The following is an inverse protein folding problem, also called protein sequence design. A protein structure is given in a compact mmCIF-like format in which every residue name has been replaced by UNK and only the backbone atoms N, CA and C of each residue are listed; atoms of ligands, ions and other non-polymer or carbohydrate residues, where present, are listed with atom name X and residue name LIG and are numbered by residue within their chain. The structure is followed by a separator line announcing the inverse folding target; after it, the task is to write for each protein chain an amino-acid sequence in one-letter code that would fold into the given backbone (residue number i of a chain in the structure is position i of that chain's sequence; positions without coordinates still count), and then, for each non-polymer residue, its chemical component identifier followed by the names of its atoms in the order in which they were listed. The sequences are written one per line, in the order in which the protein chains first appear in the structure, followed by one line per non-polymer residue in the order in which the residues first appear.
data_IF_180759328718
#
_entry.id   IF_180759328718
#
_cell.length_a   1.000
_cell.length_b   1.000
_cell.length_c   1.000
_cell.angle_alpha   90.00
_cell.angle_beta   90.00
_cell.angle_gamma   90.00
#
_symmetry.space_group_name_H-M   'P 1'
#
loop_
_entity.id
_entity.type
_entity.pdbx_description
1 polymer ?
#
# COMPACT_ATOMS: atom_id res chain seq x y z
N UNK A 1 1.56 41.02 -51.80
CA UNK A 1 2.59 41.76 -51.01
C UNK A 1 1.55 43.17 -50.47
N UNK A 2 1.32 42.91 -48.89
CA UNK A 2 2.00 42.72 -48.28
C UNK A 2 1.99 42.01 -47.20
N UNK A 3 2.41 41.86 -45.81
CA UNK A 3 2.74 40.81 -44.97
C UNK A 3 2.43 41.36 -43.51
N UNK A 4 2.52 40.20 -42.34
CA UNK A 4 3.01 40.14 -41.24
C UNK A 4 2.42 40.88 -40.18
N UNK A 5 1.05 40.69 -38.88
CA UNK A 5 1.09 40.92 -38.12
C UNK A 5 -0.09 39.73 -36.81
N UNK A 6 0.81 39.44 -35.79
CA UNK A 6 0.10 38.81 -34.86
C UNK A 6 -0.90 39.05 -34.19
N UNK A 7 -1.75 37.42 -33.76
CA UNK A 7 -2.44 36.97 -32.43
C UNK A 7 -3.02 37.96 -31.76
N UNK A 8 -4.64 37.66 -31.32
CA UNK A 8 -4.96 36.95 -29.93
C UNK A 8 -6.49 36.51 -30.42
N UNK A 9 -6.70 35.03 -30.61
CA UNK A 9 -7.85 34.64 -30.53
C UNK A 9 -7.85 34.03 -29.26
N UNK A 10 -8.77 34.44 -28.33
CA UNK A 10 -9.08 33.63 -26.75
C UNK A 10 -9.66 32.35 -26.81
N UNK A 11 -8.65 31.10 -26.62
CA UNK A 11 -9.04 30.10 -26.43
C UNK A 11 -9.87 30.30 -24.53
N UNK A 12 -11.14 30.02 -24.75
CA UNK A 12 -12.21 29.85 -23.23
C UNK A 12 -12.21 28.00 -23.08
N UNK A 13 -11.74 28.61 -21.71
CA UNK A 13 -11.28 27.19 -20.88
C UNK A 13 -12.87 26.29 -20.86
N UNK A 14 -12.74 25.30 -21.49
CA UNK A 14 -13.70 24.35 -21.67
C UNK A 14 -13.59 23.24 -20.14
N UNK A 15 -13.95 23.61 -19.00
CA UNK A 15 -14.42 22.62 -17.99
C UNK A 15 -15.22 21.20 -18.20
N UNK A 16 -14.68 20.10 -18.17
CA UNK A 16 -15.54 18.99 -17.89
C UNK A 16 -16.28 18.27 -16.75
N UNK A 17 -17.28 19.29 -16.11
CA UNK A 17 -18.18 18.94 -15.00
C UNK A 17 -19.50 19.01 -14.99
N UNK A 18 -19.87 18.68 -15.94
CA UNK A 18 -21.35 19.17 -16.54
C UNK A 18 -21.98 17.49 -16.97
N UNK A 19 -22.17 16.51 -16.21
CA UNK A 19 -23.16 15.62 -16.73
C UNK A 19 -23.65 14.87 -15.67
N UNK A 20 -24.89 15.12 -15.15
CA UNK A 20 -26.11 13.87 -14.94
C UNK A 20 -26.37 14.40 -13.44
N UNK A 21 -26.92 15.48 -13.37
CA UNK A 21 -27.96 15.25 -11.91
C UNK A 21 -29.45 14.46 -12.48
N UNK A 22 -29.52 13.38 -11.73
CA UNK A 22 -30.83 12.50 -11.41
C UNK A 22 -32.14 13.75 -11.33
N UNK A 23 -33.21 13.67 -11.91
CA UNK A 23 -34.65 14.04 -11.69
C UNK A 23 -35.57 13.43 -10.37
N UNK A 24 -35.08 14.22 -9.33
CA UNK A 24 -36.10 13.67 -8.01
C UNK A 24 -37.51 13.61 -8.84
N UNK A 25 -37.78 11.73 -8.73
CA UNK A 25 -38.82 11.68 -8.72
C UNK A 25 -39.72 11.91 -7.61
N UNK A 26 -41.03 12.08 -7.35
CA UNK A 26 -41.83 11.77 -5.82
C UNK A 26 -41.86 10.44 -5.56
N UNK A 27 -41.62 10.01 -4.21
CA UNK A 27 -41.84 8.51 -3.82
C UNK A 27 -42.30 9.23 -1.94
N UNK A 28 -43.59 9.33 -1.49
CA UNK A 28 -43.97 9.28 -0.53
C UNK A 28 -44.50 8.27 -0.67
N UNK A 29 -43.22 7.18 0.57
CA UNK A 29 -44.32 6.23 1.42
C UNK A 29 -43.64 6.02 2.47
N UNK A 30 -43.81 6.16 3.60
CA UNK A 30 -44.32 5.34 4.69
C UNK A 30 -42.59 4.74 5.55
N UNK A 31 -42.24 5.41 6.36
CA UNK A 31 -41.14 4.98 7.78
C UNK A 31 -41.69 3.23 7.66
N UNK A 32 -40.99 2.13 7.65
CA UNK A 32 -40.08 1.11 8.58
C UNK A 32 -39.28 0.93 8.70
N UNK A 33 -39.13 1.11 10.41
CA UNK A 33 -37.79 0.51 11.17
C UNK A 33 -36.98 -0.97 10.45
N UNK A 34 -36.22 -1.14 10.10
CA UNK A 34 -35.58 -2.11 10.35
C UNK A 34 -34.17 -1.89 10.23
N UNK A 35 -33.55 -2.04 11.93
CA UNK A 35 -32.56 -2.30 12.57
C UNK A 35 -32.17 -3.42 11.38
N UNK A 36 -31.04 -3.29 10.74
CA UNK A 36 -29.92 -4.80 10.76
C UNK A 36 -28.37 -3.93 11.10
N UNK A 37 -28.28 -4.40 12.36
CA UNK A 37 -27.32 -4.12 12.76
C UNK A 37 -26.22 -5.29 11.77
N UNK A 38 -25.61 -4.33 10.92
CA UNK A 38 -24.57 -5.11 10.23
C UNK A 38 -23.28 -4.42 10.98
N UNK A 39 -22.96 -5.06 12.27
CA UNK A 39 -21.94 -5.21 12.57
C UNK A 39 -20.28 -5.72 11.39
N UNK A 40 -20.29 -4.24 10.90
CA UNK A 40 -18.24 -3.96 10.01
C UNK A 40 -17.90 -4.65 11.63
N UNK A 41 -17.27 -6.08 10.93
CA UNK A 41 -16.25 -6.69 11.83
C UNK A 41 -14.66 -5.46 11.22
N UNK A 42 -14.44 -4.61 11.98
CA UNK A 42 -13.12 -4.05 11.28
C UNK A 42 -12.08 -5.13 11.60
N UNK A 43 -11.19 -5.10 10.82
CA UNK A 43 -10.42 -5.99 10.24
C UNK A 43 -9.39 -6.54 11.51
N UNK A 44 -9.29 -7.40 12.25
CA UNK A 44 -9.07 -7.98 13.66
C UNK A 44 -7.45 -6.96 13.28
N UNK A 45 -7.11 -6.11 14.30
CA UNK A 45 -5.70 -5.76 14.81
C UNK A 45 -5.45 -7.08 14.75
N UNK A 46 -4.59 -7.68 14.29
CA UNK A 46 -3.43 -8.66 14.93
C UNK A 46 -2.36 -7.69 16.00
N UNK A 47 -3.04 -8.04 16.80
CA UNK A 47 -2.09 -8.01 18.01
C UNK A 47 -0.70 -8.48 18.21
N UNK A 48 0.34 -7.64 18.95
CA UNK A 48 1.63 -7.69 18.16
C UNK A 48 2.14 -9.43 19.27
N UNK A 49 0.80 -10.21 19.56
CA UNK A 49 1.22 -11.62 20.22
C UNK A 49 0.89 -12.60 19.52
N UNK A 50 1.02 -12.51 18.05
CA UNK A 50 0.14 -13.60 17.05
C UNK A 50 1.39 -13.57 16.16
N UNK A 51 2.57 -13.11 16.37
CA UNK A 51 3.68 -13.26 15.91
C UNK A 51 4.78 -14.33 15.82
N UNK A 52 4.43 -15.02 16.75
CA UNK A 52 5.23 -15.92 17.36
C UNK A 52 4.53 -17.40 16.80
N UNK A 53 3.84 -17.04 15.92
CA UNK A 53 3.57 -18.58 14.59
C UNK A 53 4.76 -18.73 14.22
N UNK A 54 5.87 -19.33 15.18
CA UNK A 54 7.13 -20.06 14.37
C UNK A 54 6.32 -20.97 12.89
N UNK A 55 6.79 -20.73 12.24
CA UNK A 55 6.40 -20.88 10.23
C UNK A 55 7.96 -21.86 10.76
N UNK A 56 7.08 -23.04 11.44
CA UNK A 56 7.44 -24.44 11.59
C UNK A 56 8.59 -24.83 10.30
N UNK A 57 9.60 -23.93 9.31
CA UNK A 57 10.30 -24.47 8.31
C UNK A 57 10.45 -26.38 8.39
N UNK A 58 10.43 -26.73 7.46
CA UNK A 58 10.72 -28.05 7.29
C UNK A 58 12.31 -29.07 7.90
N UNK A 59 11.80 -29.04 9.16
CA UNK A 59 13.40 -29.25 10.15
C UNK A 59 14.30 -30.53 9.24
N UNK A 60 14.07 -30.80 8.14
CA UNK A 60 14.73 -31.74 7.35
C UNK A 60 15.16 -31.32 5.74
N UNK A 61 15.66 -30.28 5.92
CA UNK A 61 16.54 -29.47 4.17
C UNK A 61 17.35 -30.53 4.39
N UNK A 62 17.79 -31.65 3.61
CA UNK A 62 18.76 -32.91 3.60
C UNK A 62 19.78 -31.91 3.01
N UNK A 63 20.70 -31.49 3.80
CA UNK A 63 22.06 -30.65 3.15
C UNK A 63 22.70 -31.72 2.59
N UNK A 64 23.09 -31.72 1.26
CA UNK A 64 23.64 -32.61 0.15
C UNK A 64 24.96 -32.79 0.89
N UNK A 65 25.14 -33.90 0.95
CA UNK A 65 26.35 -34.30 1.86
C UNK A 65 27.83 -34.12 0.71
N UNK A 66 28.62 -32.67 1.43
CA UNK A 66 29.55 -32.11 0.58
C UNK A 66 30.79 -32.95 1.17
N UNK A 67 30.96 -33.80 -0.23
CA UNK A 67 32.05 -34.86 -0.41
C UNK A 67 33.24 -34.06 -0.98
N UNK A 68 34.59 -34.15 0.14
CA UNK A 68 35.82 -33.43 -0.44
C UNK A 68 35.97 -33.84 -1.81
N UNK A 69 36.01 -33.51 -2.65
CA UNK A 69 36.28 -33.31 -4.23
C UNK A 69 38.24 -33.16 -4.17
N UNK A 70 38.92 -33.90 -3.77
CA UNK A 70 40.78 -33.73 -3.77
C UNK A 70 41.43 -34.40 -5.43
N UNK A 71 41.00 -33.30 -6.69
CA UNK A 71 41.90 -33.87 -7.85
C UNK A 71 43.03 -33.89 -7.83
N UNK A 72 43.68 -35.12 -8.41
CA UNK A 72 45.41 -35.37 -8.16
C UNK A 72 45.78 -34.45 -9.59
N UNK A 73 44.53 -34.40 -10.62
CA UNK A 73 44.84 -33.69 -11.74
C UNK A 73 44.24 -32.66 -12.32
N UNK A 74 44.54 -31.67 -13.32
CA UNK A 74 43.48 -30.44 -13.70
C UNK A 74 42.17 -31.29 -14.07
N UNK A 75 41.00 -30.39 -13.43
CA UNK A 75 39.89 -30.89 -13.76
C UNK A 75 38.90 -29.37 -15.23
N UNK A 76 38.65 -30.29 -16.26
CA UNK A 76 37.65 -29.28 -16.84
C UNK A 76 36.34 -30.07 -16.98
N UNK A 77 35.91 -28.62 -16.99
CA UNK A 77 34.35 -28.84 -16.78
C UNK A 77 34.15 -28.19 -18.40
N UNK A 78 32.58 -29.14 -18.43
CA UNK A 78 32.01 -28.10 -20.00
C UNK A 78 31.05 -27.42 -19.19
N UNK A 79 31.25 -25.91 -19.32
CA UNK A 79 30.74 -24.68 -19.55
C UNK A 79 29.15 -24.51 -19.69
N UNK A 80 28.59 -24.88 -21.07
CA UNK A 80 27.87 -25.01 -21.89
C UNK A 80 26.85 -26.25 -20.55
N UNK A 81 27.29 -27.10 -19.93
CA UNK A 81 25.97 -27.61 -19.05
C UNK A 81 25.86 -27.03 -18.57
N UNK A 82 26.39 -25.95 -17.45
CA UNK A 82 25.90 -25.35 -16.78
C UNK A 82 25.02 -23.53 -16.56
N UNK A 83 24.97 -23.60 -18.32
CA UNK A 83 24.35 -22.37 -18.42
C UNK A 83 22.79 -22.54 -17.99
N UNK A 84 22.15 -23.36 -17.97
CA UNK A 84 20.91 -23.64 -17.35
C UNK A 84 20.53 -23.60 -15.93
N UNK A 85 21.77 -24.15 -15.24
CA UNK A 85 21.24 -23.65 -13.57
C UNK A 85 21.81 -22.16 -13.66
N UNK A 86 23.05 -21.39 -14.12
CA UNK A 86 23.52 -19.88 -14.70
C UNK A 86 22.23 -19.11 -14.76
N UNK A 87 21.22 -19.45 -15.60
CA UNK A 87 20.33 -18.55 -16.03
C UNK A 87 19.06 -18.52 -15.17
N UNK A 88 18.49 -19.99 -14.43
CA UNK A 88 18.46 -19.77 -13.39
C UNK A 88 18.37 -18.94 -12.54
N UNK A 89 19.92 -19.27 -11.56
CA UNK A 89 20.23 -18.00 -10.69
C UNK A 89 20.13 -17.12 -10.66
N UNK A 90 20.20 -16.03 -12.01
CA UNK A 90 20.08 -15.14 -12.52
C UNK A 90 18.52 -14.31 -12.45
N UNK A 91 17.65 -15.44 -12.83
CA UNK A 91 16.41 -15.22 -12.61
C UNK A 91 15.76 -14.82 -10.98
N UNK A 92 16.40 -15.94 -10.21
CA UNK A 92 16.32 -15.37 -8.95
C UNK A 92 16.72 -14.94 -8.35
N UNK A 93 18.23 -14.16 -8.32
CA UNK A 93 18.28 -12.93 -8.10
C UNK A 93 17.67 -12.02 -8.29
N UNK A 94 17.37 -11.47 -9.96
CA UNK A 94 16.26 -10.36 -10.56
C UNK A 94 14.98 -10.31 -9.83
N UNK A 95 14.54 -11.42 -9.17
CA UNK A 95 13.09 -11.64 -8.34
C UNK A 95 13.37 -11.22 -6.73
N UNK A 96 14.71 -11.29 -6.28
CA UNK A 96 15.04 -10.90 -5.18
C UNK A 96 15.35 -9.55 -5.20
N UNK A 97 16.34 -9.24 -6.04
CA UNK A 97 16.26 -7.18 -6.10
C UNK A 97 15.22 -6.84 -6.06
N UNK A 98 14.12 -7.43 -7.12
CA UNK A 98 12.79 -6.39 -7.58
C UNK A 98 11.97 -6.36 -5.71
N UNK A 99 12.12 -8.11 -5.88
CA UNK A 99 11.38 -8.28 -4.01
C UNK A 99 11.96 -7.01 -2.69
N UNK A 100 12.78 -6.92 -3.20
CA UNK A 100 13.61 -5.78 -2.02
C UNK A 100 13.46 -4.83 -2.30
N UNK A 101 13.30 -3.90 -3.37
CA UNK A 101 12.56 -2.59 -3.70
C UNK A 101 11.28 -2.41 -3.46
N UNK A 102 10.56 -3.73 -3.61
CA UNK A 102 8.57 -3.29 -3.12
C UNK A 102 8.52 -3.29 -1.59
N UNK A 103 9.74 -4.14 -1.05
CA UNK A 103 9.66 -3.90 0.41
C UNK A 103 10.03 -2.54 0.75
N UNK A 104 11.26 -1.97 0.33
CA UNK A 104 11.67 -0.17 0.71
C UNK A 104 10.38 -0.07 0.41
N UNK A 105 9.99 -0.11 -0.67
CA UNK A 105 8.46 0.90 -1.34
C UNK A 105 7.57 0.98 0.01
N UNK A 106 7.24 -0.15 0.49
CA UNK A 106 6.16 -0.54 1.25
C UNK A 106 6.74 0.15 3.19
N UNK A 107 7.61 0.03 3.15
CA UNK A 107 8.42 0.66 4.43
C UNK A 107 7.87 2.21 4.40
N UNK A 108 8.37 2.73 3.30
CA UNK A 108 8.33 4.38 2.90
C UNK A 108 6.67 4.72 3.30
N UNK A 109 5.78 4.03 2.37
CA UNK A 109 4.31 3.95 2.81
C UNK A 109 3.67 4.14 4.25
N UNK A 110 4.47 2.86 4.69
CA UNK A 110 4.02 3.18 5.89
C UNK A 110 4.80 3.87 6.72
N UNK A 111 5.58 4.46 7.17
CA UNK A 111 5.99 5.83 7.76
C UNK A 111 5.64 6.88 7.12
N UNK A 112 5.15 7.45 5.97
CA UNK A 112 4.28 8.13 5.59
C UNK A 112 2.80 8.38 6.19
N UNK A 113 1.80 7.25 6.06
CA UNK A 113 0.66 7.16 6.38
C UNK A 113 0.90 7.27 8.28
N UNK A 114 1.42 6.62 9.03
CA UNK A 114 2.27 6.46 10.50
C UNK A 114 2.33 7.87 10.78
N UNK A 115 2.95 9.16 10.35
CA UNK A 115 2.89 10.32 10.43
C UNK A 115 1.67 11.16 10.03
N UNK A 116 0.86 11.01 8.68
CA UNK A 116 -0.09 11.62 8.49
C UNK A 116 -1.33 11.03 9.92
N UNK A 117 -1.36 9.94 10.06
CA UNK A 117 -2.32 9.60 11.46
C UNK A 117 -1.95 9.77 12.58
N UNK A 118 -0.72 10.34 12.58
CA UNK A 118 0.35 11.16 14.15
C UNK A 118 -0.35 12.44 14.36
N UNK A 119 -0.53 12.87 13.04
CA UNK A 119 -1.51 14.57 12.42
C UNK A 119 -2.84 14.58 12.84
N UNK A 120 -3.69 13.62 12.52
CA UNK A 120 -4.68 13.78 12.61
C UNK A 120 -5.46 13.44 14.38
N UNK A 121 -4.57 13.09 14.62
CA UNK A 121 -4.54 12.20 15.98
C UNK A 121 -4.48 13.61 16.95
N UNK A 122 -3.23 14.26 16.71
CA UNK A 122 -3.35 15.77 17.45
C UNK A 122 -3.83 16.61 17.12
N UNK A 123 -4.16 16.89 16.19
CA UNK A 123 -5.55 17.73 16.01
C UNK A 123 -6.49 17.22 16.44
N UNK A 124 -7.32 15.90 16.45
CA UNK A 124 -8.30 15.76 17.16
C UNK A 124 -8.40 15.65 18.41
N UNK A 125 -7.20 15.84 19.08
CA UNK A 125 -7.09 15.92 20.41
C UNK A 125 -6.92 17.21 20.95
N UNK A 126 -6.43 18.27 19.84
CA UNK A 126 -6.28 19.53 19.83
C UNK A 126 -7.69 20.12 19.48
N UNK A 127 -8.78 19.54 19.17
CA UNK A 127 -10.27 19.72 18.99
C UNK A 127 -10.75 19.20 20.28
N UNK A 128 -10.72 18.08 20.96
CA UNK A 128 -11.54 18.07 21.89
C UNK A 128 -11.29 18.64 23.11
N UNK A 129 -9.76 19.26 23.07
CA UNK A 129 -9.47 20.42 24.37
C UNK A 129 -9.94 21.47 24.36
N UNK A 130 -10.33 22.24 22.66
CA UNK A 130 -11.33 22.88 22.93
C UNK A 130 -12.81 23.34 23.03
N UNK A 131 -13.17 22.50 22.76
CA UNK A 131 -14.91 21.30 22.70
C UNK A 131 -14.80 22.06 24.14
N UNK A 132 -14.02 20.94 24.75
CA UNK A 132 -14.05 20.85 26.48
C UNK A 132 -13.96 22.13 27.15
N UNK A 133 -12.97 22.87 26.46
CA UNK A 133 -12.70 24.36 26.92
C UNK A 133 -14.35 24.91 26.84
N UNK A 134 -14.81 25.05 25.81
CA UNK A 134 -16.46 25.81 25.19
C UNK A 134 -17.20 25.22 26.16
N UNK A 135 -17.44 24.39 26.46
CA UNK A 135 -18.44 23.54 27.65
C UNK A 135 -18.54 23.48 28.62
N UNK A 136 -17.01 24.11 29.33
CA UNK A 136 -16.67 24.79 30.50
C UNK A 136 -17.54 26.47 30.79
N UNK A 137 -16.99 26.63 29.43
CA UNK A 137 -17.41 28.41 29.85
C UNK A 137 -18.98 28.32 29.34
N UNK A 138 -19.69 27.49 28.72
CA UNK A 138 -20.97 27.56 28.55
C UNK A 138 -21.38 26.79 29.99
N UNK A 139 -21.05 26.30 30.56
CA UNK A 139 -21.48 25.71 31.53
C UNK A 139 -21.64 26.54 33.06
N UNK A 140 -20.93 27.35 32.70
CA UNK A 140 -20.62 28.37 34.25
C UNK A 140 -20.82 29.60 34.15
N UNK A 141 -21.87 29.73 32.65
CA UNK A 141 -22.44 31.54 32.50
C UNK A 141 -23.64 31.06 32.34
#
# INVERSE_FOLDING_TARGET
MPSLGETFFGKAAVHPEKSIAPEFGEFNEEMEEQETEEEIELPIMLTREDTEKKVSLPAKVKVPERRAFNPKKPVFVNVRSYQGISNEINVVINVLENSEEVVKRLNNIKIKENNELKKMHDSLEGLNKKIIAVDDILSKG
#
